data_IF_977101214251
#
_entry.id   IF_977101214251
#
_cell.length_a   1.000
_cell.length_b   1.000
_cell.length_c   1.000
_cell.angle_alpha   90.00
_cell.angle_beta   90.00
_cell.angle_gamma   90.00
#
_symmetry.space_group_name_H-M   'P 1'
#
loop_
_entity.id
_entity.type
_entity.pdbx_description
1 polymer ?
#
# COMPACT_ATOMS: atom_id res chain seq x y z
N UNK A 1 0.86 -18.28 5.08
CA UNK A 1 1.43 -17.69 4.95
C UNK A 1 2.33 -16.66 5.71
N UNK A 2 3.64 -16.38 6.12
CA UNK A 2 4.31 -15.33 6.25
C UNK A 2 4.67 -14.04 5.42
N UNK A 3 3.91 -13.01 5.74
CA UNK A 3 4.14 -11.71 5.51
C UNK A 3 5.11 -10.86 5.80
N UNK A 4 6.38 -10.36 5.54
CA UNK A 4 6.58 -9.39 5.99
C UNK A 4 7.37 -8.15 5.42
N UNK A 5 7.52 -7.06 5.86
CA UNK A 5 7.67 -5.53 5.36
C UNK A 5 8.76 -5.41 5.70
N UNK A 6 10.01 -5.12 4.57
CA UNK A 6 10.98 -4.64 5.24
C UNK A 6 11.02 -2.80 4.76
N UNK A 7 12.35 -2.40 5.61
CA UNK A 7 12.19 -1.17 5.69
C UNK A 7 12.51 -0.23 4.69
N UNK A 8 12.63 -0.67 3.04
CA UNK A 8 12.57 -0.35 1.93
C UNK A 8 12.02 0.96 1.93
N UNK A 9 12.62 2.02 0.95
CA UNK A 9 11.58 3.46 0.70
C UNK A 9 10.57 3.00 -0.40
N UNK A 10 9.28 3.61 0.22
CA UNK A 10 8.63 3.46 -0.88
C UNK A 10 8.58 4.57 -2.44
N UNK A 11 8.15 4.28 -3.60
CA UNK A 11 8.32 4.92 -4.94
C UNK A 11 7.07 5.44 -5.05
N UNK A 12 6.94 6.45 -5.75
CA UNK A 12 5.96 7.06 -6.26
C UNK A 12 6.17 6.60 -7.90
N UNK A 13 4.93 6.06 -8.29
CA UNK A 13 5.02 5.80 -9.68
C UNK A 13 3.79 7.22 -10.15
N UNK A 14 3.85 8.31 -11.18
CA UNK A 14 3.59 9.00 -11.47
C UNK A 14 2.63 8.53 -12.73
N UNK A 15 3.37 7.45 -13.27
CA UNK A 15 2.35 6.77 -14.88
C UNK A 15 1.55 6.54 -14.51
N UNK A 16 1.39 5.83 -13.32
CA UNK A 16 0.09 4.68 -12.81
C UNK A 16 -0.76 5.66 -11.37
N UNK A 17 0.08 6.65 -11.46
CA UNK A 17 -0.56 7.45 -9.82
C UNK A 17 -1.02 6.11 -8.70
N UNK A 18 0.24 5.80 -8.36
CA UNK A 18 0.31 4.97 -7.17
C UNK A 18 1.70 5.21 -6.73
N UNK A 19 2.12 4.92 -4.92
CA UNK A 19 2.71 4.36 -4.68
C UNK A 19 3.43 3.10 -4.06
N UNK A 20 4.47 2.58 -4.93
CA UNK A 20 5.51 1.39 -4.71
C UNK A 20 5.66 1.31 -3.17
N UNK A 21 5.95 -0.54 -3.00
CA UNK A 21 6.28 -0.88 -1.64
C UNK A 21 6.53 -2.47 -1.42
N UNK A 22 7.89 -2.70 -0.99
CA UNK A 22 7.90 -4.09 -0.85
C UNK A 22 7.29 -4.87 0.02
N UNK A 23 6.54 -5.71 -0.09
CA UNK A 23 6.10 -7.35 0.61
C UNK A 23 7.08 -8.12 0.64
N UNK A 24 7.29 -8.49 1.19
CA UNK A 24 8.41 -10.54 1.09
C UNK A 24 7.32 -11.23 2.02
N UNK A 25 6.86 -12.32 0.96
CA UNK A 25 6.27 -13.73 1.11
C UNK A 25 7.17 -14.67 1.26
N UNK A 26 7.28 -15.12 2.05
CA UNK A 26 8.22 -16.48 2.25
C UNK A 26 9.33 -16.20 1.96
N UNK A 27 10.28 -14.89 1.85
CA UNK A 27 10.94 -14.96 1.40
C UNK A 27 11.52 -14.50 0.18
N UNK A 28 10.27 -14.51 -0.57
CA UNK A 28 10.29 -13.82 -2.09
C UNK A 28 9.38 -12.35 -2.03
N UNK A 29 10.17 -10.87 -2.81
CA UNK A 29 10.08 -9.60 -2.94
C UNK A 29 8.66 -9.78 -4.17
N UNK A 30 7.86 -8.69 -3.55
CA UNK A 30 6.70 -8.55 -3.90
C UNK A 30 6.65 -6.78 -3.84
N UNK A 31 7.23 -6.26 -5.49
CA UNK A 31 6.25 -5.23 -5.28
C UNK A 31 4.42 -4.79 -5.81
N UNK A 32 4.19 -4.42 -4.47
CA UNK A 32 3.22 -4.44 -4.16
C UNK A 32 2.62 -2.51 -4.13
N UNK A 33 1.24 -2.15 -4.40
CA UNK A 33 1.28 -0.61 -4.37
C UNK A 33 0.06 -0.35 -3.99
N UNK A 34 -0.11 1.46 -3.51
CA UNK A 34 -1.66 1.71 -3.05
C UNK A 34 -1.71 2.97 -3.95
N UNK A 35 -3.12 3.25 -4.65
CA UNK A 35 -3.18 4.33 -5.34
C UNK A 35 -3.38 5.60 -4.56
N UNK A 36 -3.04 6.66 -5.66
CA UNK A 36 -2.95 7.97 -4.47
C UNK A 36 -4.01 8.27 -4.21
N UNK A 37 -5.46 7.84 -5.14
CA UNK A 37 -7.04 7.71 -4.56
C UNK A 37 -7.11 7.53 -3.48
N UNK A 38 -6.49 6.37 -2.80
CA UNK A 38 -6.64 5.71 -1.52
C UNK A 38 -5.92 6.50 -0.38
N UNK A 39 -4.59 6.98 -0.67
CA UNK A 39 -4.38 7.96 -0.05
C UNK A 39 -4.78 9.47 0.17
N UNK A 40 -5.45 9.29 -0.66
CA UNK A 40 -5.98 10.74 -0.49
C UNK A 40 -7.89 10.25 0.02
N UNK A 41 -8.42 9.03 -0.29
CA UNK A 41 -9.74 9.11 0.80
C UNK A 41 -9.10 8.57 1.89
N UNK A 42 -7.87 7.97 2.66
CA UNK A 42 -8.49 7.67 3.71
C UNK A 42 -6.74 7.78 4.85
N UNK A 43 -5.86 8.44 3.69
CA UNK A 43 -4.66 8.71 5.02
C UNK A 43 -4.54 10.20 4.90
N UNK A 44 -4.79 11.12 4.37
CA UNK A 44 -4.72 12.58 4.53
C UNK A 44 -4.12 13.50 3.85
N UNK A 45 -3.39 12.12 2.32
CA UNK A 45 -2.63 13.48 0.86
C UNK A 45 -3.66 14.38 0.81
N UNK A 46 -3.02 15.60 0.70
CA UNK A 46 -4.30 16.80 0.56
C UNK A 46 -4.24 16.99 -0.86
N UNK A 47 -3.38 16.58 -1.78
CA UNK A 47 -3.25 16.45 -3.27
C UNK A 47 -2.55 15.43 -3.69
N UNK A 48 -2.41 15.37 -5.03
CA UNK A 48 -1.68 13.81 -5.97
C UNK A 48 0.02 14.45 -6.18
N UNK A 49 0.06 15.21 -5.32
CA UNK A 49 1.54 15.49 -5.64
C UNK A 49 2.52 14.84 -5.01
N UNK A 50 3.30 14.15 -5.35
CA UNK A 50 4.46 13.27 -4.74
C UNK A 50 4.74 13.34 -3.32
N UNK A 51 5.29 14.45 -2.71
CA UNK A 51 5.80 14.85 -1.39
C UNK A 51 4.16 14.44 -0.31
N UNK A 52 2.97 14.57 -0.71
CA UNK A 52 2.04 14.64 0.13
C UNK A 52 1.85 12.96 0.48
N UNK A 53 1.72 12.25 -1.49
CA UNK A 53 1.11 10.71 -0.98
C UNK A 53 2.86 9.81 -0.41
N UNK A 54 3.49 10.29 -0.69
CA UNK A 54 4.95 9.84 0.44
C UNK A 54 4.94 10.00 1.51
N UNK A 55 4.02 11.17 2.03
CA UNK A 55 4.06 11.40 3.30
C UNK A 55 2.99 10.83 4.10
N UNK A 56 1.59 10.96 3.35
CA UNK A 56 0.21 9.85 3.36
C UNK A 56 0.81 8.96 3.72
N UNK A 57 1.24 8.06 2.88
CA UNK A 57 1.87 6.73 2.91
C UNK A 57 2.80 6.20 4.22
N UNK A 58 3.63 7.60 4.45
CA UNK A 58 5.12 7.19 6.03
C UNK A 58 3.56 7.02 7.07
N UNK A 59 2.79 8.22 6.97
CA UNK A 59 1.88 8.25 8.13
C UNK A 59 0.97 7.34 8.28
N UNK A 60 0.56 6.41 7.40
CA UNK A 60 -0.50 5.39 7.31
C UNK A 60 0.06 3.79 7.50
N UNK A 61 1.66 4.20 7.19
CA UNK A 61 1.90 2.60 7.19
C UNK A 61 1.94 1.24 7.80
N UNK A 62 1.39 1.39 8.83
CA UNK A 62 0.88 0.37 10.01
C UNK A 62 -0.30 -0.07 9.30
N UNK A 63 -1.40 0.52 8.79
CA UNK A 63 -2.60 0.06 8.85
C UNK A 63 -2.65 -0.27 7.03
N UNK A 64 -1.76 0.40 6.27
CA UNK A 64 -1.46 0.09 4.85
C UNK A 64 -0.75 -1.52 4.95
N UNK A 65 -0.29 -1.97 5.66
CA UNK A 65 0.74 -2.98 5.65
C UNK A 65 -0.30 -4.18 6.14
N UNK A 66 -1.07 -4.00 7.02
CA UNK A 66 -2.34 -5.10 7.80
C UNK A 66 -3.19 -5.53 6.28
N UNK A 67 -3.55 -4.07 5.62
CA UNK A 67 -4.53 -4.28 4.55
C UNK A 67 -3.88 -5.13 3.38
N UNK A 68 -2.45 -5.16 3.29
CA UNK A 68 -1.70 -5.26 2.15
C UNK A 68 -1.58 -6.96 2.37
N UNK A 69 -1.09 -7.13 3.85
CA UNK A 69 -1.25 -8.69 4.13
C UNK A 69 -2.01 -9.74 4.07
N UNK A 70 -3.35 -8.71 4.19
CA UNK A 70 -4.83 -9.33 3.90
C UNK A 70 -4.95 -9.83 2.73
N UNK A 71 -4.40 -8.82 1.97
CA UNK A 71 -4.75 -9.00 0.54
C UNK A 71 -4.14 -9.77 0.17
N UNK A 72 -2.86 -9.64 0.04
CA UNK A 72 -2.00 -11.19 -0.82
C UNK A 72 -2.35 -12.36 0.20
N UNK A 73 -2.86 -12.98 1.17
CA UNK A 73 -3.66 -13.95 1.52
C UNK A 73 -4.46 -14.33 0.78
N UNK A 74 -5.59 -13.49 0.28
CA UNK A 74 -6.85 -13.46 -0.41
C UNK A 74 -7.02 -13.64 -1.55
N UNK A 75 -5.37 -13.63 -2.04
CA UNK A 75 -4.57 -13.28 -3.19
C UNK A 75 -4.03 -14.64 -3.53
N UNK A 76 -3.43 -15.66 -3.03
CA UNK A 76 -2.95 -16.55 -2.63
C UNK A 76 -1.54 -16.46 -2.79
N UNK A 77 -0.92 -14.91 -2.13
CA UNK A 77 0.98 -15.05 -1.92
C UNK A 77 0.85 -13.72 -3.56
N UNK A 78 -0.42 -13.49 -4.72
CA UNK A 78 0.30 -12.66 -5.29
C UNK A 78 0.34 -11.24 -4.88
N UNK A 79 1.30 -10.28 -5.64
CA UNK A 79 1.10 -9.03 -5.53
C UNK A 79 0.30 -7.99 -5.45
N UNK A 80 -0.45 -7.02 -4.39
CA UNK A 80 -1.68 -6.23 -4.59
C UNK A 80 -1.54 -5.32 -5.33
N UNK A 81 -2.60 -4.55 -5.53
CA UNK A 81 -2.78 -2.94 -5.57
C UNK A 81 -3.71 -2.66 -4.76
N UNK A 82 -3.62 -1.71 -3.69
CA UNK A 82 -4.99 -1.15 -2.60
C UNK A 82 -5.42 -0.16 -2.88
N UNK A 83 -6.60 -0.52 -3.27
CA UNK A 83 -7.38 1.10 -3.64
C UNK A 83 -8.17 1.12 -2.71
N UNK A 84 -8.83 2.21 -2.87
CA UNK A 84 -9.96 2.82 -1.86
C UNK A 84 -10.95 2.03 -1.30
N UNK A 85 -11.44 1.15 -2.40
CA UNK A 85 -12.78 -0.21 -1.84
C UNK A 85 -12.15 -0.75 -0.59
N UNK A 86 -10.86 -1.38 -0.57
CA UNK A 86 -10.55 -1.91 0.24
C UNK A 86 -10.34 -1.45 1.86
N UNK A 87 -10.11 -0.16 1.78
CA UNK A 87 -10.18 0.23 3.36
C UNK A 87 -11.68 0.81 3.60
N UNK A 88 -12.49 0.98 3.22
CA UNK A 88 -13.81 0.84 3.10
C UNK A 88 -14.79 -0.21 4.16
N UNK A 89 -14.14 -1.47 3.35
CA UNK A 89 -14.55 -2.38 4.55
C UNK A 89 -14.10 -2.81 5.93
N UNK A 90 -12.92 -2.68 5.97
CA UNK A 90 -12.01 -2.62 6.66
C UNK A 90 -12.56 -1.30 8.21
N UNK A 91 -13.54 -0.71 8.21
CA UNK A 91 -13.96 -0.02 9.41
C UNK A 91 -14.97 -0.54 9.71
N UNK A 92 -15.52 -1.65 9.55
CA UNK A 92 -16.85 -2.27 10.12
C UNK A 92 -16.63 -3.20 11.42
#
# INVERSE_FOLDING_TARGET
MRVTFPDDAPVFDGAQMVVRFVANVEGVPLSCAITAEALEDHFGAGSTLESELLRAYADGRERIRDVCQRAIEQSDGAAVVLRSGLFRIERA
#
